data_IF_501588219804
#
_entry.id   IF_501588219804
#
_cell.length_a   1.000
_cell.length_b   1.000
_cell.length_c   1.000
_cell.angle_alpha   90.00
_cell.angle_beta   90.00
_cell.angle_gamma   90.00
#
_symmetry.space_group_name_H-M   'P 1'
#
loop_
_entity.id
_entity.type
_entity.pdbx_description
1 polymer ?
#
# COMPACT_ATOMS: atom_id res chain seq x y z
N UNK A 1 -24.65 -18.12 -5.15
CA UNK A 1 -24.02 -17.85 -5.92
C UNK A 1 -23.42 -17.06 -6.64
N UNK A 2 -21.95 -17.89 -7.04
CA UNK A 2 -20.97 -17.72 -7.94
C UNK A 2 -19.32 -17.28 -6.84
N UNK A 3 -19.16 -17.89 -5.39
CA UNK A 3 -17.90 -17.84 -4.84
C UNK A 3 -17.02 -18.86 -5.54
N UNK A 4 -17.52 -19.97 -6.89
CA UNK A 4 -16.53 -21.27 -7.07
C UNK A 4 -16.44 -20.49 -8.80
N UNK A 5 -16.93 -19.65 -9.57
CA UNK A 5 -16.54 -19.36 -10.79
C UNK A 5 -14.50 -18.42 -10.77
N UNK A 6 -14.52 -17.72 -9.41
CA UNK A 6 -13.41 -16.53 -9.69
C UNK A 6 -12.18 -17.42 -9.81
N UNK A 7 -12.34 -19.31 -9.42
CA UNK A 7 -10.91 -20.20 -9.51
C UNK A 7 -10.12 -20.06 -10.84
N UNK A 8 -10.48 -20.26 -11.80
CA UNK A 8 -10.03 -20.22 -13.33
C UNK A 8 -9.03 -19.60 -14.07
N UNK A 9 -8.94 -17.88 -13.29
CA UNK A 9 -8.32 -17.21 -14.70
C UNK A 9 -7.54 -16.42 -13.21
N UNK A 10 -6.97 -16.93 -12.37
CA UNK A 10 -5.97 -15.79 -11.09
C UNK A 10 -4.73 -15.52 -11.39
N UNK A 11 -4.55 -14.35 -11.58
CA UNK A 11 -2.84 -14.03 -12.05
C UNK A 11 -2.31 -14.12 -10.52
N UNK A 12 -1.72 -14.71 -10.27
CA UNK A 12 -0.60 -14.78 -8.84
C UNK A 12 -0.09 -13.21 -8.65
N UNK A 13 0.34 -12.54 -9.51
CA UNK A 13 0.78 -10.60 -9.33
C UNK A 13 -0.07 -10.02 -8.92
N UNK A 14 -1.49 -10.40 -9.61
CA UNK A 14 -2.92 -9.53 -9.18
C UNK A 14 -2.89 -9.40 -7.58
N UNK A 15 -3.16 -10.92 -7.66
CA UNK A 15 -3.52 -11.48 -5.79
C UNK A 15 -2.77 -10.30 -5.32
N UNK A 16 -1.21 -10.52 -5.09
CA UNK A 16 -0.44 -9.77 -4.51
C UNK A 16 -0.57 -8.41 -4.64
N UNK A 17 -0.40 -7.86 -5.72
CA UNK A 17 -1.04 -6.46 -5.87
C UNK A 17 -2.53 -5.72 -5.16
N UNK A 18 -3.21 -6.85 -5.16
CA UNK A 18 -4.67 -6.85 -3.84
C UNK A 18 -4.52 -6.51 -2.59
N UNK A 19 -3.49 -7.76 -2.11
CA UNK A 19 -2.93 -7.43 -0.62
C UNK A 19 -2.04 -6.59 -0.20
N UNK A 20 -1.39 -5.95 -1.25
CA UNK A 20 -0.54 -4.93 -1.26
C UNK A 20 -1.31 -3.90 -0.81
N UNK A 21 -1.93 -3.47 -1.90
CA UNK A 21 -3.48 -1.91 -1.49
C UNK A 21 -3.97 -2.65 -0.46
N UNK A 22 -4.68 -3.36 -0.15
CA UNK A 22 -5.30 -3.78 1.33
C UNK A 22 -4.33 -3.49 2.50
N UNK A 23 -2.78 -3.84 2.69
CA UNK A 23 -1.94 -3.54 3.60
C UNK A 23 -1.68 -2.82 3.83
N UNK A 24 -1.31 -1.95 3.08
CA UNK A 24 -0.93 -0.11 2.98
C UNK A 24 -2.16 0.71 3.51
N UNK A 25 -3.74 0.30 2.94
CA UNK A 25 -4.72 0.97 3.32
C UNK A 25 -4.57 0.26 4.97
N UNK A 26 -4.17 -0.41 5.61
CA UNK A 26 -4.59 -0.76 6.95
C UNK A 26 -3.55 -0.14 7.89
N UNK A 27 -2.12 0.02 6.97
CA UNK A 27 -1.12 0.71 8.02
C UNK A 27 -1.64 2.60 7.91
N UNK A 28 -2.02 2.69 6.76
CA UNK A 28 -2.52 4.19 7.07
C UNK A 28 -3.48 4.34 8.18
N UNK A 29 -4.71 3.39 8.01
CA UNK A 29 -5.76 3.82 8.96
C UNK A 29 -5.47 3.39 10.40
N UNK A 30 -4.60 2.47 10.69
CA UNK A 30 -3.75 2.53 12.03
C UNK A 30 -2.97 3.86 11.97
N UNK A 31 -1.87 4.60 11.49
CA UNK A 31 -1.58 5.64 11.64
C UNK A 31 -2.59 6.25 11.89
N UNK A 32 -3.42 6.47 11.44
CA UNK A 32 -4.57 7.88 11.71
C UNK A 32 -5.10 7.48 13.34
N UNK A 33 -5.11 6.34 13.34
CA UNK A 33 -5.70 6.02 14.52
C UNK A 33 -4.93 6.25 15.61
N UNK A 34 -3.66 6.35 15.47
CA UNK A 34 -2.68 6.90 16.49
C UNK A 34 -2.64 8.31 16.63
N UNK A 35 -3.18 9.09 15.74
CA UNK A 35 -2.83 10.40 16.00
C UNK A 35 -1.77 10.90 15.15
N UNK A 36 -0.90 9.55 14.30
CA UNK A 36 0.22 10.28 13.57
C UNK A 36 0.51 10.67 12.19
N UNK A 37 -0.65 10.37 11.53
CA UNK A 37 -0.94 10.99 10.29
C UNK A 37 -2.35 11.61 10.70
N UNK A 38 -3.03 12.85 9.52
CA UNK A 38 -4.19 13.24 9.32
C UNK A 38 -4.48 13.26 7.91
N UNK A 39 -5.61 12.82 7.40
CA UNK A 39 -6.08 13.16 6.39
C UNK A 39 -7.51 12.73 5.86
N UNK A 40 -8.02 13.40 4.66
CA UNK A 40 -10.10 13.08 4.94
C UNK A 40 -10.06 11.84 4.21
N UNK A 41 -9.35 11.09 3.04
CA UNK A 41 -9.62 10.09 2.47
C UNK A 41 -8.44 9.44 1.83
N UNK A 42 -8.31 7.95 1.95
CA UNK A 42 -7.18 7.56 1.25
C UNK A 42 -7.46 8.07 -0.63
N UNK A 43 -6.48 8.41 -1.57
CA UNK A 43 -6.37 8.68 -2.54
C UNK A 43 -6.83 7.29 -3.08
N UNK A 44 -7.06 7.25 -4.14
CA UNK A 44 -6.74 5.97 -5.27
C UNK A 44 -5.30 6.23 -5.59
N UNK A 45 -4.28 5.21 -5.40
CA UNK A 45 -2.82 4.63 -5.47
C UNK A 45 -2.91 4.08 -6.34
N UNK A 46 -1.87 3.62 -7.43
CA UNK A 46 -0.86 3.00 -8.26
C UNK A 46 -0.11 1.79 -7.24
N UNK A 47 -0.31 0.84 -7.42
CA UNK A 47 1.23 0.16 -7.36
C UNK A 47 1.50 -0.73 -8.95
N UNK A 48 2.76 -0.56 -9.11
CA UNK A 48 3.76 -0.05 -10.59
C UNK A 48 4.41 -1.61 -9.91
N UNK A 49 5.42 -1.78 -11.34
CA UNK A 49 6.94 -2.30 -11.01
C UNK A 49 7.54 -1.23 -11.48
N UNK A 50 8.39 -0.76 -10.67
CA UNK A 50 9.36 0.21 -10.83
C UNK A 50 10.39 0.03 -12.30
N UNK A 51 10.50 1.52 -12.98
CA UNK A 51 11.34 1.44 -13.80
C UNK A 51 12.79 0.91 -13.32
N UNK A 52 13.25 1.20 -12.40
CA UNK A 52 14.91 0.78 -11.72
C UNK A 52 14.31 -0.46 -11.03
N UNK A 53 15.22 -1.28 -11.56
CA UNK A 53 15.28 -2.85 -10.81
C UNK A 53 15.79 -2.64 -9.65
N UNK A 54 16.29 -1.56 -9.40
CA UNK A 54 17.10 -1.38 -7.72
C UNK A 54 16.00 -1.17 -6.83
N UNK A 55 14.73 -0.68 -7.37
CA UNK A 55 13.37 -0.18 -6.43
C UNK A 55 12.62 -1.47 -5.85
N UNK A 56 13.17 -2.90 -6.26
CA UNK A 56 12.78 -3.66 -5.55
C UNK A 56 11.18 -3.87 -6.76
N UNK A 57 10.30 -5.11 -6.89
CA UNK A 57 9.67 -5.73 -7.32
C UNK A 57 8.14 -4.75 -7.70
N UNK A 58 7.92 -3.85 -6.78
CA UNK A 58 6.59 -3.01 -6.46
C UNK A 58 7.09 -1.56 -6.04
N UNK A 59 6.99 -0.66 -5.93
CA UNK A 59 6.80 0.49 -5.99
C UNK A 59 5.04 1.35 -5.89
N UNK A 60 4.86 1.74 -4.91
CA UNK A 60 3.19 2.68 -4.51
C UNK A 60 3.57 4.03 -4.31
N UNK A 61 2.67 4.66 -4.86
CA UNK A 61 2.72 6.43 -5.03
C UNK A 61 1.58 7.17 -3.85
N UNK A 62 1.16 6.07 -3.25
CA UNK A 62 0.23 6.45 -2.02
C UNK A 62 0.72 7.50 -1.07
N UNK A 63 2.43 7.98 -0.16
CA UNK A 63 2.68 8.82 0.38
C UNK A 63 2.80 9.88 -0.07
N UNK A 64 3.31 10.15 -1.45
CA UNK A 64 3.20 11.36 -2.63
C UNK A 64 1.50 11.84 -2.45
N UNK A 65 0.81 11.11 -2.98
CA UNK A 65 -0.80 11.95 -2.77
C UNK A 65 -0.91 12.41 -2.10
N UNK A 66 -0.61 11.50 -0.57
CA UNK A 66 -1.04 12.19 0.86
C UNK A 66 -0.54 13.12 1.15
N UNK A 67 0.61 13.99 0.85
CA UNK A 67 1.75 14.62 1.26
C UNK A 67 0.67 16.31 1.32
N UNK A 68 0.24 16.32 0.73
CA UNK A 68 -1.23 17.55 0.50
C UNK A 68 -2.12 17.73 2.04
N UNK A 69 -2.81 16.26 1.71
CA UNK A 69 -3.47 16.59 2.64
C UNK A 69 -3.44 16.12 4.13
N UNK A 70 -2.07 15.36 4.57
CA UNK A 70 -1.71 15.41 5.69
C UNK A 70 -0.64 16.41 6.02
N UNK A 71 0.13 17.86 5.25
CA UNK A 71 1.04 18.80 5.29
C UNK A 71 2.20 17.84 6.03
N UNK A 72 2.83 16.77 5.17
CA UNK A 72 3.79 15.72 5.87
C UNK A 72 4.33 15.85 4.45
N UNK A 73 5.89 15.81 5.06
CA UNK A 73 6.57 15.32 3.92
C UNK A 73 6.20 13.99 3.31
N UNK A 74 6.38 13.14 2.06
CA UNK A 74 5.89 11.87 1.69
C UNK A 74 7.19 10.59 2.21
N UNK A 75 8.32 11.24 2.48
CA UNK A 75 9.30 10.37 3.21
C UNK A 75 8.74 10.00 4.27
N UNK A 76 8.33 10.94 5.17
CA UNK A 76 7.79 10.97 6.87
C UNK A 76 6.38 9.76 6.70
N UNK A 77 5.67 9.82 5.89
CA UNK A 77 4.64 9.21 5.56
C UNK A 77 4.78 7.68 4.91
N UNK A 78 5.42 7.48 4.53
CA UNK A 78 6.06 5.88 3.95
C UNK A 78 6.61 5.87 5.10
N UNK A 79 7.69 6.26 6.04
CA UNK A 79 8.20 5.53 7.29
C UNK A 79 6.98 5.53 8.18
N UNK A 80 6.05 6.30 7.93
CA UNK A 80 4.58 5.47 8.90
C UNK A 80 3.61 4.04 8.60
N UNK A 81 3.82 4.40 6.82
CA UNK A 81 3.36 3.29 6.04
C UNK A 81 4.00 1.84 6.55
N UNK A 82 4.88 1.86 6.80
CA UNK A 82 6.27 1.08 7.04
C UNK A 82 6.22 0.06 8.10
N UNK A 83 6.47 1.17 9.12
CA UNK A 83 5.73 1.27 10.90
C UNK A 83 4.57 0.01 11.19
N UNK A 84 3.73 0.26 10.40
CA UNK A 84 2.05 -0.56 10.69
C UNK A 84 2.29 -1.24 9.73
N UNK A 85 2.85 -1.57 8.94
CA UNK A 85 2.49 -2.59 7.04
C UNK A 85 2.67 -4.22 7.86
N UNK A 86 1.56 -4.55 7.62
CA UNK A 86 1.83 -6.01 8.15
C UNK A 86 0.87 -6.84 6.88
N UNK A 87 1.24 -7.96 6.50
CA UNK A 87 1.64 -8.73 5.61
C UNK A 87 1.76 -10.37 5.61
N UNK A 88 0.31 -11.24 5.16
CA UNK A 88 0.92 -12.25 5.26
C UNK A 88 1.89 -13.32 4.67
N UNK A 89 2.40 -12.46 3.77
CA UNK A 89 3.85 -12.54 2.05
C UNK A 89 4.65 -12.17 3.06
N UNK A 90 5.76 -12.98 3.01
CA UNK A 90 6.88 -12.47 3.45
C UNK A 90 7.59 -11.31 2.89
N UNK A 91 7.82 -10.05 3.20
CA UNK A 91 7.99 -9.14 2.45
C UNK A 91 9.61 -8.47 2.98
N UNK A 92 10.88 -9.08 2.20
CA UNK A 92 12.55 -8.73 2.75
C UNK A 92 12.74 -7.42 2.99
N UNK A 93 12.51 -6.20 2.21
CA UNK A 93 12.76 -5.09 1.88
C UNK A 93 11.95 -4.22 1.79
N UNK A 94 11.95 -2.87 2.14
CA UNK A 94 10.55 -1.79 2.30
C UNK A 94 11.84 -0.75 1.58
#
# INVERSE_FOLDING_TARGET
MNTELRRLCMNPIQELKDSLQQALVHALEYARDEGAINYEQVPEFVIEVPADKGHGDFAANIAMLLARQARMAPRKIAELIVRHLTMAQPVEKV
#
